data_IF_524634399848
#
_entry.id   IF_524634399848
#
_cell.length_a   1.000
_cell.length_b   1.000
_cell.length_c   1.000
_cell.angle_alpha   90.00
_cell.angle_beta   90.00
_cell.angle_gamma   90.00
#
_symmetry.space_group_name_H-M   'P 1'
#
loop_
_entity.id
_entity.type
_entity.pdbx_description
1 polymer ?
#
# COMPACT_ATOMS: atom_id res chain seq x y z
N UNK A 1 3.42 -31.75 20.69
CA UNK A 1 2.68 -32.12 19.60
C UNK A 1 3.58 -32.27 18.72
N UNK A 2 3.32 -33.99 18.33
CA UNK A 2 4.02 -34.70 18.00
C UNK A 2 4.04 -34.91 16.53
N UNK A 3 4.42 -35.18 15.48
CA UNK A 3 4.72 -35.01 14.16
C UNK A 3 3.73 -36.03 13.48
N UNK A 4 3.21 -36.88 14.65
CA UNK A 4 2.37 -38.24 14.18
C UNK A 4 0.52 -37.98 13.56
N UNK A 5 0.54 -36.77 14.33
CA UNK A 5 -0.70 -36.12 14.34
C UNK A 5 -0.93 -35.20 13.13
N UNK A 6 -0.15 -34.77 12.52
CA UNK A 6 -0.45 -33.76 10.97
C UNK A 6 -0.83 -35.21 10.05
N UNK A 7 -0.03 -35.94 10.21
CA UNK A 7 0.25 -37.06 8.90
C UNK A 7 -1.54 -37.67 9.53
N UNK A 8 -1.84 -37.91 10.81
CA UNK A 8 -3.10 -38.48 10.43
C UNK A 8 -4.30 -37.75 10.25
N UNK A 9 -4.29 -36.11 10.21
CA UNK A 9 -5.19 -35.75 10.02
C UNK A 9 -5.43 -35.55 8.26
N UNK A 10 -4.30 -35.27 7.86
CA UNK A 10 -3.95 -35.27 6.23
C UNK A 10 -4.41 -36.76 5.20
N UNK A 11 -4.66 -37.98 6.38
CA UNK A 11 -5.48 -39.13 5.68
C UNK A 11 -6.66 -39.27 5.41
N UNK A 12 -7.31 -38.48 6.11
CA UNK A 12 -9.10 -38.47 6.07
C UNK A 12 -9.46 -37.34 4.49
N UNK A 13 -8.51 -36.07 4.12
CA UNK A 13 -8.96 -35.50 2.93
C UNK A 13 -8.13 -36.18 1.66
N UNK A 14 -7.53 -37.35 1.63
CA UNK A 14 -6.72 -37.95 0.47
C UNK A 14 -7.80 -39.37 0.04
N UNK A 15 -9.26 -38.98 -0.42
CA UNK A 15 -9.52 -40.15 -0.87
C UNK A 15 -9.19 -40.58 -2.26
N UNK A 16 -8.45 -41.64 -2.28
CA UNK A 16 -8.15 -42.73 -3.49
C UNK A 16 -9.40 -42.59 -4.58
N UNK A 17 -8.87 -41.29 -5.66
CA UNK A 17 -9.15 -41.29 -7.05
C UNK A 17 -9.32 -39.99 -7.56
N UNK A 18 -8.36 -39.97 -8.47
CA UNK A 18 -8.12 -38.48 -9.38
C UNK A 18 -7.78 -37.47 -8.71
N UNK A 19 -5.94 -37.10 -9.18
CA UNK A 19 -5.42 -35.86 -9.02
C UNK A 19 -6.22 -34.82 -9.72
N UNK A 20 -6.31 -33.56 -8.95
CA UNK A 20 -6.91 -32.21 -9.83
C UNK A 20 -5.88 -32.08 -10.94
N UNK A 21 -7.06 -31.40 -11.88
CA UNK A 21 -6.61 -31.89 -13.65
C UNK A 21 -4.91 -30.63 -13.02
N UNK A 22 -3.90 -30.93 -13.86
CA UNK A 22 -2.83 -30.76 -14.42
C UNK A 22 -1.77 -30.77 -13.63
N UNK A 23 -1.38 -31.43 -12.69
CA UNK A 23 -0.40 -31.78 -11.80
C UNK A 23 0.12 -33.08 -12.02
N UNK A 24 0.80 -33.77 -13.30
CA UNK A 24 1.74 -34.96 -13.09
C UNK A 24 2.55 -35.06 -11.83
N UNK A 25 2.49 -36.23 -11.46
CA UNK A 25 3.47 -36.63 -10.20
C UNK A 25 4.81 -36.52 -10.53
N UNK A 26 5.16 -36.24 -11.93
CA UNK A 26 6.55 -36.26 -12.57
C UNK A 26 6.89 -34.87 -12.28
N UNK A 27 5.67 -33.74 -12.17
CA UNK A 27 5.77 -32.24 -12.45
C UNK A 27 6.07 -31.86 -10.60
N UNK A 28 5.80 -32.82 -9.93
CA UNK A 28 6.01 -32.38 -8.22
C UNK A 28 7.57 -33.20 -7.82
N UNK A 29 8.26 -34.16 -8.61
CA UNK A 29 9.32 -34.45 -8.25
C UNK A 29 10.10 -33.91 -8.66
N UNK A 30 9.98 -33.19 -10.23
CA UNK A 30 10.96 -32.17 -11.13
C UNK A 30 11.31 -30.78 -10.47
N UNK A 31 10.42 -30.04 -9.74
CA UNK A 31 9.84 -29.05 -8.86
C UNK A 31 10.72 -29.10 -7.23
N UNK A 32 10.80 -30.27 -6.69
CA UNK A 32 11.49 -30.79 -5.66
C UNK A 32 12.88 -31.00 -5.82
N UNK A 33 13.41 -31.18 -7.13
CA UNK A 33 15.25 -31.51 -7.56
C UNK A 33 15.71 -30.13 -8.01
N UNK A 34 14.90 -29.31 -8.46
CA UNK A 34 15.22 -28.13 -8.39
C UNK A 34 15.54 -27.20 -7.51
N UNK A 35 14.56 -26.84 -6.44
CA UNK A 35 14.96 -26.26 -4.95
C UNK A 35 16.26 -26.74 -4.58
N UNK A 36 16.52 -28.52 -4.57
CA UNK A 36 17.67 -28.58 -3.63
C UNK A 36 18.74 -27.81 -4.15
N UNK A 37 19.12 -28.31 -5.96
CA UNK A 37 20.22 -27.72 -6.55
C UNK A 37 20.39 -26.29 -6.06
N UNK A 38 19.46 -25.51 -5.88
CA UNK A 38 19.81 -23.77 -6.03
C UNK A 38 20.33 -23.72 -3.98
N UNK A 39 20.20 -24.42 -3.33
CA UNK A 39 20.87 -24.70 -1.94
C UNK A 39 22.11 -25.07 -1.82
N UNK A 40 22.56 -25.82 -3.12
CA UNK A 40 23.85 -26.07 -2.98
C UNK A 40 24.97 -25.43 -3.67
N UNK A 41 24.15 -24.39 -4.73
CA UNK A 41 25.45 -23.38 -5.32
C UNK A 41 25.73 -22.20 -4.62
N UNK A 42 25.62 -22.13 -3.29
CA UNK A 42 25.56 -20.68 -2.46
C UNK A 42 26.68 -21.06 -1.28
N UNK A 43 27.38 -22.04 -1.22
CA UNK A 43 28.18 -22.33 -0.62
C UNK A 43 30.05 -22.82 -1.29
N UNK A 44 30.79 -21.56 -1.31
CA UNK A 44 31.98 -22.08 -1.91
C UNK A 44 32.40 -20.71 -2.12
N UNK A 45 32.99 -19.47 -1.56
CA UNK A 45 34.21 -18.50 -1.79
C UNK A 45 34.87 -17.43 -0.62
N UNK A 46 35.15 -18.07 0.33
CA UNK A 46 35.86 -17.98 1.47
C UNK A 46 37.37 -18.26 0.64
N UNK A 47 38.35 -17.16 0.08
CA UNK A 47 39.76 -16.87 0.09
C UNK A 47 40.00 -15.73 0.51
N UNK A 48 40.47 -15.94 1.33
CA UNK A 48 41.07 -15.04 2.10
C UNK A 48 42.69 -14.74 0.97
N UNK A 49 43.28 -13.55 0.43
CA UNK A 49 44.62 -13.90 0.89
C UNK A 49 45.34 -12.27 0.59
N UNK A 50 46.25 -11.51 1.67
CA UNK A 50 46.07 -10.40 2.20
C UNK A 50 47.44 -8.87 1.44
N UNK A 51 46.69 -8.24 1.54
CA UNK A 51 48.22 -6.85 1.49
C UNK A 51 48.73 -6.18 0.11
N UNK A 52 47.78 -5.57 -0.18
CA UNK A 52 49.03 -4.39 -0.93
C UNK A 52 48.26 -2.82 -0.46
N UNK A 53 49.29 -2.32 0.02
CA UNK A 53 48.55 -1.04 0.78
C UNK A 53 48.44 0.36 -0.77
N UNK A 54 46.98 0.85 -0.05
CA UNK A 54 46.90 2.02 -0.61
C UNK A 54 46.06 2.75 0.08
N UNK A 55 46.37 4.32 0.63
CA UNK A 55 45.53 4.99 2.03
C UNK A 55 44.66 5.58 0.77
N UNK A 56 43.85 5.18 0.38
CA UNK A 56 42.38 5.91 -0.48
C UNK A 56 41.54 5.84 0.82
N UNK A 57 41.75 7.12 0.87
CA UNK A 57 40.39 7.85 2.31
C UNK A 57 39.29 7.20 1.93
N UNK A 58 38.73 6.55 3.07
CA UNK A 58 37.49 5.95 2.83
C UNK A 58 36.67 7.57 3.12
N UNK A 59 36.38 8.15 2.10
CA UNK A 59 35.24 9.11 2.49
C UNK A 59 34.01 8.46 2.19
N UNK A 60 33.37 7.72 3.94
CA UNK A 60 32.12 8.05 4.41
C UNK A 60 31.71 9.39 3.82
N UNK A 61 31.11 8.74 2.57
CA UNK A 61 29.55 10.01 2.12
C UNK A 61 28.64 8.90 3.13
N UNK A 62 28.93 9.37 4.10
CA UNK A 62 27.33 9.61 5.12
C UNK A 62 26.30 10.43 4.16
N UNK A 63 25.61 9.95 3.63
CA UNK A 63 24.45 10.80 2.39
C UNK A 63 24.06 12.19 3.89
N UNK A 64 24.07 13.11 4.53
CA UNK A 64 23.72 13.89 5.47
C UNK A 64 22.33 13.65 5.22
N UNK A 65 21.85 13.12 6.74
CA UNK A 65 20.86 13.07 6.85
C UNK A 65 20.34 14.16 6.86
N UNK A 66 19.37 14.69 5.76
CA UNK A 66 18.13 15.76 5.99
C UNK A 66 17.41 15.79 6.82
N UNK A 67 18.35 15.96 7.96
CA UNK A 67 17.56 16.72 8.94
C UNK A 67 16.92 18.00 8.52
N UNK A 68 16.21 17.54 8.12
CA UNK A 68 15.14 18.53 7.90
C UNK A 68 14.30 19.08 9.44
N UNK A 69 14.59 20.14 9.72
CA UNK A 69 14.49 20.53 10.97
C UNK A 69 12.63 20.52 10.74
N UNK A 70 12.05 19.32 11.89
CA UNK A 70 10.67 19.00 12.11
C UNK A 70 9.97 20.46 11.49
N UNK A 71 9.48 20.80 10.38
CA UNK A 71 8.72 22.28 10.10
C UNK A 71 7.80 21.75 11.07
N UNK A 72 7.48 22.71 12.17
CA UNK A 72 6.19 22.63 13.27
C UNK A 72 5.18 23.02 11.91
N UNK A 73 4.43 21.82 11.78
CA UNK A 73 3.24 21.71 10.82
C UNK A 73 2.13 23.05 11.04
N UNK A 74 1.96 24.14 10.49
CA UNK A 74 0.58 24.87 10.36
C UNK A 74 -0.55 23.85 11.53
N UNK A 75 -0.25 22.51 11.07
CA UNK A 75 -1.68 21.91 11.56
C UNK A 75 -1.44 21.16 13.00
N UNK A 76 -0.54 22.09 13.32
CA UNK A 76 -0.17 20.61 14.59
C UNK A 76 0.31 19.55 15.04
N UNK A 77 1.49 19.34 15.65
CA UNK A 77 2.13 17.55 16.23
C UNK A 77 1.04 17.11 16.71
N UNK A 78 0.85 16.11 16.45
CA UNK A 78 0.42 14.96 17.18
C UNK A 78 0.30 14.72 18.52
N UNK A 79 -0.37 14.91 19.46
CA UNK A 79 -0.19 14.77 20.99
C UNK A 79 -1.28 13.28 21.06
N UNK A 80 -0.61 12.46 22.47
CA UNK A 80 -1.29 11.56 22.99
C UNK A 80 -2.33 12.00 23.35
N UNK A 81 -2.59 13.25 24.21
CA UNK A 81 -3.72 13.47 24.24
C UNK A 81 -5.14 14.12 23.55
N UNK A 82 -4.52 14.07 22.22
CA UNK A 82 -5.79 14.71 21.66
C UNK A 82 -7.50 13.79 21.80
N UNK A 83 -8.83 14.93 22.02
CA UNK A 83 -9.48 14.75 21.63
C UNK A 83 -9.68 14.19 19.74
N UNK A 84 -11.03 13.46 19.74
CA UNK A 84 -11.50 13.26 18.28
C UNK A 84 -11.34 13.97 17.28
N UNK A 85 -11.81 15.18 18.19
CA UNK A 85 -12.25 17.16 17.36
C UNK A 85 -10.79 17.14 17.02
N UNK A 86 -10.28 17.55 17.86
CA UNK A 86 -8.32 17.69 17.55
C UNK A 86 -8.08 16.85 16.62
N UNK A 87 -8.04 15.38 16.93
CA UNK A 87 -7.48 14.63 15.48
C UNK A 87 -8.01 14.99 14.46
N UNK A 88 -9.37 15.20 14.18
CA UNK A 88 -9.90 15.20 13.08
C UNK A 88 -9.46 16.79 11.95
N UNK A 89 -9.72 18.04 13.16
CA UNK A 89 -8.70 19.25 12.83
C UNK A 89 -7.39 19.10 12.17
N UNK A 90 -6.44 18.18 12.93
CA UNK A 90 -5.07 18.29 12.16
C UNK A 90 -4.87 17.40 11.40
N UNK A 91 -5.65 16.31 11.28
CA UNK A 91 -5.75 16.02 9.74
C UNK A 91 -6.37 16.03 9.39
N UNK A 92 -7.61 16.52 8.90
CA UNK A 92 -7.87 17.47 7.74
C UNK A 92 -6.69 18.76 7.50
N UNK A 93 -6.46 19.33 8.02
CA UNK A 93 -5.10 20.40 7.82
C UNK A 93 -4.28 20.09 7.12
N UNK A 94 -3.41 18.82 7.52
CA UNK A 94 -2.48 18.04 6.76
C UNK A 94 -3.11 17.68 5.16
N UNK A 95 -4.08 16.91 5.17
CA UNK A 95 -4.74 16.44 3.84
C UNK A 95 -5.04 17.72 2.96
N UNK A 96 -5.23 18.38 3.75
CA UNK A 96 -5.90 20.06 2.85
C UNK A 96 -4.63 20.78 2.28
N UNK A 97 -3.69 21.07 3.11
CA UNK A 97 -2.31 21.01 2.37
C UNK A 97 -1.19 20.24 1.41
N UNK A 98 -1.43 19.05 1.71
CA UNK A 98 -0.92 17.95 1.19
C UNK A 98 -1.39 17.85 -0.20
N UNK A 99 -2.69 18.00 -0.72
CA UNK A 99 -3.74 17.33 -1.35
C UNK A 99 -3.38 19.30 -2.42
N UNK A 100 -3.79 20.37 -1.65
CA UNK A 100 -3.61 21.39 -2.28
C UNK A 100 -2.37 22.13 -2.96
N UNK A 101 -1.46 21.03 -2.99
CA UNK A 101 0.12 20.92 -3.58
C UNK A 101 -0.19 20.59 -5.23
N UNK A 102 -1.07 19.49 -5.20
CA UNK A 102 -1.04 19.44 -6.50
C UNK A 102 -2.12 19.25 -7.07
N UNK A 103 -3.44 19.87 -6.60
CA UNK A 103 -4.97 19.85 -7.16
C UNK A 103 -5.80 21.00 -6.76
N UNK A 104 -6.36 21.35 -7.31
CA UNK A 104 -7.36 22.62 -6.50
C UNK A 104 -8.90 21.18 -6.50
N UNK A 105 -8.94 21.75 -5.25
CA UNK A 105 -10.87 21.11 -4.94
C UNK A 105 -11.57 22.00 -5.45
N UNK A 106 -12.96 21.39 -5.71
CA UNK A 106 -13.56 22.29 -5.94
C UNK A 106 -14.73 22.67 -5.18
N UNK A 107 -14.77 21.87 -4.21
CA UNK A 107 -15.23 22.47 -2.66
C UNK A 107 -14.56 22.63 -1.49
N UNK A 108 -14.71 22.54 -0.23
CA UNK A 108 -13.83 23.10 1.06
C UNK A 108 -13.63 21.23 1.24
N UNK A 109 -12.45 21.04 1.70
CA UNK A 109 -11.93 19.56 1.94
C UNK A 109 -12.82 19.59 3.52
N UNK A 110 -13.32 18.59 3.95
CA UNK A 110 -14.03 18.05 4.84
C UNK A 110 -13.59 16.47 5.08
N UNK A 111 -13.13 16.36 6.51
CA UNK A 111 -12.62 14.70 6.96
C UNK A 111 -13.99 14.54 7.70
N UNK A 112 -14.52 13.74 7.38
CA UNK A 112 -15.57 12.96 8.37
C UNK A 112 -15.13 11.66 9.44
N UNK A 113 -15.15 11.67 10.73
CA UNK A 113 -15.41 10.68 11.11
C UNK A 113 -16.01 9.93 11.60
N UNK A 114 -16.16 8.11 11.43
CA UNK A 114 -16.84 7.39 11.74
C UNK A 114 -16.37 6.37 12.60
N UNK A 115 -16.64 6.84 14.29
CA UNK A 115 -16.32 5.67 15.00
C UNK A 115 -16.92 4.31 15.05
N UNK A 116 -15.98 3.53 15.38
CA UNK A 116 -16.63 2.19 15.51
C UNK A 116 -16.10 1.21 16.40
N UNK A 117 -16.04 0.07 17.09
CA UNK A 117 -16.31 -0.70 18.27
C UNK A 117 -14.36 -0.44 18.51
N UNK A 118 -13.65 -0.57 17.62
CA UNK A 118 -11.96 -1.14 17.71
C UNK A 118 -11.32 -0.21 17.00
N UNK A 119 -12.06 0.64 16.22
CA UNK A 119 -11.02 1.84 15.09
C UNK A 119 -12.14 2.54 14.65
N UNK A 120 -11.64 4.01 14.05
CA UNK A 120 -12.07 5.58 13.69
C UNK A 120 -11.62 5.23 12.33
N UNK A 121 -12.73 5.21 11.46
CA UNK A 121 -12.38 5.37 9.91
C UNK A 121 -12.72 7.01 9.84
N UNK A 122 -11.98 7.36 8.95
CA UNK A 122 -11.87 8.93 8.50
C UNK A 122 -11.98 8.86 7.20
N UNK A 123 -13.22 9.34 6.63
CA UNK A 123 -13.08 10.03 5.20
C UNK A 123 -12.92 11.30 4.50
N UNK A 124 -12.60 11.52 3.59
CA UNK A 124 -12.15 12.94 3.11
C UNK A 124 -12.97 12.30 1.27
N UNK A 125 -13.53 13.34 0.68
CA UNK A 125 -13.92 12.60 -0.92
C UNK A 125 -14.32 14.10 -1.20
N UNK A 126 -13.43 14.29 -2.50
CA UNK A 126 -13.51 15.76 -3.21
C UNK A 126 -13.36 15.86 -4.90
N UNK A 127 -14.02 16.43 -5.20
CA UNK A 127 -14.20 16.94 -6.57
C UNK A 127 -12.85 17.16 -6.80
N UNK A 128 -12.44 17.48 -8.10
CA UNK A 128 -11.07 18.56 -8.36
C UNK A 128 -11.98 19.19 -9.14
N UNK A 129 -11.41 21.29 -9.02
CA UNK A 129 -12.31 22.21 -9.29
C UNK A 129 -12.99 22.27 -11.26
N UNK A 130 -12.30 21.36 -11.88
CA UNK A 130 -12.81 21.11 -13.31
C UNK A 130 -14.34 20.45 -12.97
N UNK A 131 -14.30 19.85 -12.00
CA UNK A 131 -15.06 18.95 -11.81
C UNK A 131 -15.08 17.46 -12.87
N UNK A 132 -14.16 17.29 -13.35
CA UNK A 132 -13.97 16.00 -14.40
C UNK A 132 -12.68 14.83 -13.46
N UNK A 133 -12.73 14.73 -12.67
CA UNK A 133 -12.00 13.62 -11.67
C UNK A 133 -12.25 14.14 -10.03
N UNK A 134 -12.26 13.05 -9.34
CA UNK A 134 -12.33 13.06 -7.66
C UNK A 134 -11.20 12.55 -7.09
N UNK A 135 -11.36 12.49 -5.94
CA UNK A 135 -9.99 12.10 -4.80
C UNK A 135 -10.77 11.52 -3.32
N UNK A 136 -10.22 10.61 -3.22
CA UNK A 136 -10.93 9.93 -2.11
C UNK A 136 -9.88 10.10 -0.94
N UNK A 137 -9.62 9.81 0.40
CA UNK A 137 -8.68 9.98 1.32
C UNK A 137 -10.16 9.10 2.55
N UNK A 138 -8.88 7.87 2.60
CA UNK A 138 -9.32 6.67 3.81
C UNK A 138 -8.60 6.53 4.91
N UNK A 139 -8.77 6.94 6.11
CA UNK A 139 -7.55 6.90 7.41
C UNK A 139 -8.54 5.68 8.48
N UNK A 140 -7.85 4.90 8.79
CA UNK A 140 -8.23 3.97 9.63
C UNK A 140 -7.26 3.67 10.67
N UNK A 141 -7.56 3.42 12.02
CA UNK A 141 -6.15 2.54 13.27
C UNK A 141 -6.24 1.37 12.66
N UNK A 142 -4.94 0.31 13.00
CA UNK A 142 -4.94 -0.41 12.17
C UNK A 142 -4.33 -1.26 13.86
N UNK A 143 -4.89 -2.35 13.81
CA UNK A 143 -4.74 -3.16 15.02
C UNK A 143 -3.25 -4.08 15.27
N UNK A 144 -2.28 -3.21 14.48
CA UNK A 144 -0.86 -3.84 14.68
C UNK A 144 -0.78 -4.83 13.51
N UNK A 145 -1.54 -5.09 12.54
CA UNK A 145 -0.69 -6.20 11.55
C UNK A 145 -0.74 -5.54 9.94
N UNK A 146 0.59 -5.45 10.13
CA UNK A 146 1.44 -5.04 9.11
C UNK A 146 1.10 -6.23 8.01
N UNK A 147 0.91 -5.76 6.68
CA UNK A 147 0.79 -6.47 5.36
C UNK A 147 2.11 -6.19 4.84
N UNK A 148 1.94 -7.59 4.79
CA UNK A 148 3.23 -8.29 3.98
C UNK A 148 3.63 -7.63 2.37
N UNK A 149 4.59 -7.57 2.06
CA UNK A 149 4.46 -6.96 0.82
C UNK A 149 4.39 -8.13 -0.64
N UNK A 150 4.90 -9.35 -0.07
CA UNK A 150 4.58 -10.37 -1.01
C UNK A 150 3.37 -10.77 -1.28
N UNK A 151 2.63 -10.16 0.19
CA UNK A 151 0.79 -10.71 -0.91
C UNK A 151 0.10 -9.58 -0.47
N UNK A 152 0.50 -8.23 -0.46
CA UNK A 152 -0.14 -7.02 -0.40
C UNK A 152 -1.14 -7.21 -1.75
N UNK A 153 -0.96 -7.42 -2.80
CA UNK A 153 -1.31 -7.18 -3.99
C UNK A 153 -2.14 -8.42 -4.23
N UNK A 154 -2.28 -9.25 -3.54
CA UNK A 154 -2.79 -11.04 -3.78
C UNK A 154 -4.49 -10.16 -2.71
N UNK A 155 -4.58 -9.79 -1.73
CA UNK A 155 -5.56 -9.50 -0.46
C UNK A 155 -6.00 -8.03 -1.40
N UNK A 156 -5.99 -6.99 -2.60
CA UNK A 156 -6.62 -6.33 -3.29
C UNK A 156 -7.68 -6.70 -3.85
N UNK A 157 -8.83 -5.75 -3.25
CA UNK A 157 -9.96 -6.25 -3.66
C UNK A 157 -11.20 -4.35 -4.33
N UNK A 158 -11.43 -4.32 -5.34
CA UNK A 158 -11.50 -5.00 -6.58
C UNK A 158 -9.66 -5.66 -7.03
N UNK A 159 -9.78 -6.82 -7.36
CA UNK A 159 -8.24 -7.16 -7.84
C UNK A 159 -7.77 -6.17 -9.02
N UNK A 160 -6.94 -5.14 -8.94
CA UNK A 160 -6.61 -4.12 -9.30
C UNK A 160 -5.63 -4.67 -10.93
N UNK A 161 -5.52 -3.31 -11.61
CA UNK A 161 -4.88 -3.87 -13.13
C UNK A 161 -3.57 -4.17 -13.30
N UNK A 162 -3.39 -2.89 -12.20
CA UNK A 162 -1.62 -3.04 -11.68
C UNK A 162 -1.67 -3.00 -10.34
N UNK A 163 -0.38 -3.42 -9.78
CA UNK A 163 -0.45 -3.47 -8.31
C UNK A 163 1.49 -3.58 -8.72
N UNK A 164 1.94 -2.74 -7.56
CA UNK A 164 3.32 -3.26 -6.77
C UNK A 164 3.03 -2.90 -5.46
N UNK A 165 4.18 -3.57 -4.48
CA UNK A 165 3.88 -3.48 -3.52
C UNK A 165 5.39 -3.25 -2.75
N UNK A 166 5.66 -2.62 -1.77
CA UNK A 166 7.39 -2.56 -1.44
C UNK A 166 7.31 -1.93 0.33
N UNK A 167 8.21 -2.76 0.89
CA UNK A 167 8.45 -1.81 2.38
C UNK A 167 9.42 -0.96 2.35
N UNK A 168 8.38 -0.18 2.72
CA UNK A 168 9.68 1.25 3.18
C UNK A 168 9.58 1.39 5.01
N UNK A 169 10.04 2.39 5.56
CA UNK A 169 10.12 3.00 6.58
C UNK A 169 8.84 3.11 7.08
N UNK A 170 8.47 2.01 7.83
CA UNK A 170 7.43 2.34 8.62
C UNK A 170 6.31 1.47 8.69
N UNK A 171 6.54 0.80 7.23
CA UNK A 171 5.12 0.23 7.28
C UNK A 171 5.18 -0.51 5.35
N UNK A 172 4.51 -0.83 4.86
CA UNK A 172 4.12 -1.05 3.40
C UNK A 172 3.42 -0.08 2.77
N UNK A 173 3.77 0.16 1.49
CA UNK A 173 3.49 1.08 0.24
C UNK A 173 2.70 -0.04 -0.64
N UNK A 174 1.34 0.34 -0.88
CA UNK A 174 0.87 -0.58 -1.53
C UNK A 174 0.35 0.59 -2.99
N UNK A 175 0.88 0.51 -4.17
CA UNK A 175 0.48 1.17 -5.32
C UNK A 175 0.08 0.79 -5.98
N UNK A 176 -1.49 1.22 -6.60
CA UNK A 176 -2.29 -0.26 -7.96
C UNK A 176 -2.94 0.91 -8.78
N UNK A 177 -3.14 0.47 -9.86
CA UNK A 177 -4.35 1.17 -11.03
C UNK A 177 -5.33 -0.30 -11.17
N UNK A 178 -6.43 0.35 -10.45
CA UNK A 178 -7.82 0.04 -11.50
C UNK A 178 -8.32 0.46 -12.39
N UNK A 179 -8.68 -0.54 -13.22
CA UNK A 179 -9.62 -0.35 -14.37
C UNK A 179 -10.39 -1.17 -14.29
N UNK A 180 -12.25 -1.13 -14.87
CA UNK A 180 -13.33 -1.82 -14.54
C UNK A 180 -13.08 -2.62 -15.95
N UNK A 181 -13.38 -4.03 -15.85
CA UNK A 181 -13.53 -4.60 -16.99
C UNK A 181 -14.65 -4.50 -18.08
N UNK A 182 -15.27 -3.36 -17.47
CA UNK A 182 -16.66 -3.33 -18.40
C UNK A 182 -16.44 -1.84 -18.87
N UNK A 183 -15.82 -0.98 -18.22
CA UNK A 183 -15.32 0.08 -18.54
C UNK A 183 -13.90 0.51 -18.42
N UNK A 184 -13.11 0.07 -19.28
CA UNK A 184 -11.67 0.31 -19.09
C UNK A 184 -10.91 1.66 -18.88
N UNK A 185 -12.03 2.59 -19.69
CA UNK A 185 -11.61 4.27 -19.55
C UNK A 185 -12.24 4.47 -18.46
N UNK A 186 -12.75 3.97 -17.81
CA UNK A 186 -12.51 4.46 -15.80
C UNK A 186 -11.18 4.04 -15.34
N UNK A 187 -10.53 4.73 -14.70
CA UNK A 187 -9.00 4.68 -14.13
C UNK A 187 -9.24 5.18 -13.17
N UNK A 188 -8.95 4.34 -11.77
CA UNK A 188 -8.83 4.75 -10.46
C UNK A 188 -7.10 4.53 -9.78
N UNK A 189 -6.63 5.68 -9.87
CA UNK A 189 -4.61 5.15 -9.05
C UNK A 189 -5.19 5.36 -7.49
N UNK A 190 -4.76 4.42 -6.82
CA UNK A 190 -4.46 4.37 -5.65
C UNK A 190 -3.03 4.27 -4.87
N UNK A 191 -2.94 4.61 -3.85
CA UNK A 191 -1.59 4.64 -3.00
C UNK A 191 -2.08 4.15 -1.22
N UNK A 192 -1.94 3.08 -1.05
CA UNK A 192 -2.89 2.69 0.27
C UNK A 192 -0.89 2.80 1.39
N UNK A 193 -0.79 2.80 1.94
CA UNK A 193 0.53 3.04 3.24
C UNK A 193 0.11 2.77 4.25
N UNK A 194 0.28 0.95 4.31
CA UNK A 194 0.37 0.97 5.97
C UNK A 194 0.94 0.52 6.79
N UNK A 195 0.83 0.55 8.29
CA UNK A 195 2.13 1.36 9.45
C UNK A 195 0.85 0.05 10.51
N UNK A 196 2.36 -0.65 11.22
CA UNK A 196 1.58 -0.89 12.50
C UNK A 196 -0.20 -0.31 13.23
N UNK A 197 0.41 0.74 13.47
CA UNK A 197 -1.09 1.94 14.06
C UNK A 197 -2.22 2.17 12.74
N UNK A 198 -2.13 2.53 11.98
CA UNK A 198 -2.79 2.96 10.87
C UNK A 198 -3.12 2.15 9.52
N UNK A 199 -3.80 2.58 8.57
CA UNK A 199 -3.89 2.40 7.01
C UNK A 199 -4.39 3.71 6.71
N UNK A 200 -3.43 4.03 5.50
CA UNK A 200 -4.12 5.56 5.27
C UNK A 200 -4.24 5.13 3.67
N UNK A 201 -5.39 5.31 2.43
CA UNK A 201 -5.28 5.13 1.59
C UNK A 201 -5.83 6.20 0.75
N UNK A 202 -5.28 6.82 -0.04
CA UNK A 202 -5.26 8.00 -1.05
C UNK A 202 -5.69 7.12 -2.37
N UNK A 203 -7.11 7.73 -2.85
CA UNK A 203 -7.21 7.09 -4.14
C UNK A 203 -7.43 8.41 -4.93
N UNK A 204 -7.15 8.36 -6.27
CA UNK A 204 -7.84 9.43 -7.86
C UNK A 204 -9.11 8.50 -8.84
N UNK A 205 -9.52 9.14 -8.99
CA UNK A 205 -10.19 9.01 -10.36
C UNK A 205 -10.64 9.91 -11.48
N UNK A 206 -10.47 9.33 -12.42
CA UNK A 206 -10.84 10.20 -13.42
C UNK A 206 -12.49 10.62 -13.71
N UNK A 207 -13.14 10.20 -12.86
CA UNK A 207 -14.90 10.56 -13.06
C UNK A 207 -14.91 11.30 -11.67
N UNK A 208 -15.95 12.11 -11.51
CA UNK A 208 -16.57 12.87 -10.64
C UNK A 208 -17.98 11.93 -9.97
N UNK A 209 -18.23 10.82 -10.58
CA UNK A 209 -19.02 9.45 -10.60
C UNK A 209 -18.46 8.77 -10.31
N UNK A 210 -18.82 7.57 -9.18
CA UNK A 210 -18.59 6.23 -9.05
C UNK A 210 -18.78 5.45 -10.01
N UNK A 211 -18.02 4.43 -11.21
CA UNK A 211 -18.35 4.03 -12.15
C UNK A 211 -19.15 2.54 -11.45
N UNK A 212 -19.98 2.56 -11.26
CA UNK A 212 -20.68 1.11 -10.33
C UNK A 212 -21.36 0.28 -11.64
N UNK A 213 -21.09 -1.15 -11.25
CA UNK A 213 -21.80 -2.06 -12.56
C UNK A 213 -22.92 -1.97 -13.19
N UNK A 214 -23.61 -1.16 -12.63
CA UNK A 214 -25.07 -0.74 -12.84
C UNK A 214 -24.73 1.11 -13.70
N UNK A 215 -24.11 1.65 -13.63
CA UNK A 215 -23.29 2.73 -14.51
C UNK A 215 -22.00 2.77 -14.76
N UNK A 216 -21.61 1.44 -15.43
CA UNK A 216 -20.33 1.64 -16.02
C UNK A 216 -19.30 2.93 -16.68
N UNK A 217 -20.39 3.57 -17.27
CA UNK A 217 -20.07 4.77 -17.90
C UNK A 217 -20.12 6.30 -17.54
N UNK A 218 -19.72 6.61 -16.31
CA UNK A 218 -19.94 7.91 -15.93
C UNK A 218 -19.75 9.30 -16.67
N UNK A 219 -20.78 9.89 -16.57
CA UNK A 219 -20.78 11.04 -17.42
C UNK A 219 -19.54 11.32 -16.94
N UNK A 220 -18.85 12.84 -18.17
CA UNK A 220 -17.83 13.64 -17.36
C UNK A 220 -16.21 13.23 -16.99
N UNK A 221 -15.99 12.22 -17.72
CA UNK A 221 -14.58 11.31 -17.37
C UNK A 221 -13.63 12.55 -18.33
N UNK A 222 -12.29 12.35 -17.65
CA UNK A 222 -10.93 12.85 -18.52
C UNK A 222 -9.85 11.63 -18.80
N UNK A 223 -9.67 11.58 -19.47
CA UNK A 223 -8.29 10.87 -20.04
C UNK A 223 -7.69 9.76 -18.85
N UNK A 224 -7.26 10.43 -17.85
CA UNK A 224 -6.29 10.02 -16.55
C UNK A 224 -7.18 11.11 -15.16
N UNK A 225 -7.20 10.04 -14.16
CA UNK A 225 -7.03 10.84 -12.66
C UNK A 225 -6.24 11.80 -12.72
N UNK A 226 -6.83 13.17 -11.84
CA UNK A 226 -6.11 14.10 -11.66
C UNK A 226 -5.01 14.26 -10.92
N UNK A 227 -4.78 13.32 -9.87
CA UNK A 227 -3.60 12.90 -9.74
C UNK A 227 -2.86 11.77 -10.01
N UNK A 228 -1.63 11.98 -10.55
CA UNK A 228 -0.38 11.10 -10.92
C UNK A 228 -0.51 9.82 -9.80
N UNK A 229 0.04 8.41 -9.72
CA UNK A 229 0.76 7.67 -8.53
C UNK A 229 1.27 7.98 -7.62
N UNK A 230 2.74 8.66 -8.49
CA UNK A 230 3.90 9.55 -8.10
C UNK A 230 2.84 10.22 -6.69
N UNK A 231 2.40 11.74 -7.00
CA UNK A 231 1.42 12.51 -6.20
C UNK A 231 0.39 11.82 -5.18
N UNK A 232 -0.20 10.86 -5.95
CA UNK A 232 -1.24 9.88 -4.34
C UNK A 232 -0.58 9.11 -3.30
N UNK A 233 1.02 8.50 -3.55
CA UNK A 233 1.70 8.03 -2.84
C UNK A 233 2.63 9.26 -1.87
N UNK A 234 3.22 10.22 -2.05
CA UNK A 234 3.37 11.15 -1.70
C UNK A 234 2.19 12.15 -0.44
N UNK A 235 0.88 11.92 -1.02
CA UNK A 235 -0.11 12.25 -0.28
C UNK A 235 -0.03 11.79 0.87
N UNK A 236 -0.37 9.88 0.75
CA UNK A 236 -0.37 9.32 1.33
C UNK A 236 0.98 8.99 2.65
N UNK A 237 1.90 9.47 2.74
CA UNK A 237 3.11 9.17 3.19
C UNK A 237 3.39 10.40 3.81
N UNK A 238 2.28 11.58 3.74
CA UNK A 238 2.39 12.81 4.21
C UNK A 238 2.57 12.39 6.22
N UNK A 239 3.92 13.04 6.60
CA UNK A 239 4.27 13.22 7.76
C UNK A 239 2.91 13.49 8.85
N UNK A 240 2.22 12.80 9.83
CA UNK A 240 2.00 12.85 10.79
C UNK A 240 -0.03 12.49 10.49
N UNK A 241 0.11 11.74 9.25
CA UNK A 241 -1.52 11.07 9.04
C UNK A 241 -1.75 10.47 9.60
N UNK A 242 -0.73 9.58 10.05
CA UNK A 242 -0.75 8.32 11.10
C UNK A 242 -1.51 8.81 12.55
N UNK A 243 -2.87 8.50 12.29
CA UNK A 243 -3.71 8.68 14.13
C UNK A 243 -3.07 8.58 15.15
#
# INVERSE_FOLDING_TARGET
MEDHDVRSALKEYVTEAEPPIGLTGDGVLTAGRRSRRRRLTTIVAVVALAVAGFPVGTALIALPDRAEPASISPCGEKSPEETPKAVTARLECLLDQAIRTYVTPADPLKLEAYPATDKTLYVMSAEVSDRTGSLYVDLATNDGTLLSAGTACEVQEPTPTTCSASLIRGGTLVETTIRKPRNPDFVIYQAAYRTAQALVVVSSSNSTEAGTDAQPYPPGQRELPPLTQAQLREIALTPGLVP
#
